data_IF_665142433077
#
_entry.id   IF_665142433077
#
_cell.length_a   1.000
_cell.length_b   1.000
_cell.length_c   1.000
_cell.angle_alpha   90.00
_cell.angle_beta   90.00
_cell.angle_gamma   90.00
#
_symmetry.space_group_name_H-M   'P 1'
#
loop_
_entity.id
_entity.type
_entity.pdbx_description
1 polymer ?
#
# COMPACT_ATOMS: atom_id res chain seq x y z
N UNK A 1 -6.17 8.62 3.71
CA UNK A 1 -6.68 9.81 5.02
C UNK A 1 -8.28 10.21 5.03
N UNK A 2 -8.92 10.24 3.91
CA UNK A 2 -10.62 10.73 4.21
C UNK A 2 -10.94 9.52 5.34
N UNK A 3 -10.80 8.38 4.76
CA UNK A 3 -11.54 7.18 5.60
C UNK A 3 -11.16 7.68 7.43
N UNK A 4 -9.98 7.61 7.50
CA UNK A 4 -8.99 8.38 8.85
C UNK A 4 -9.84 8.68 9.62
N UNK A 5 -10.15 10.64 8.77
CA UNK A 5 -10.92 11.04 9.46
C UNK A 5 -12.25 11.24 9.77
N UNK A 6 -12.88 10.43 8.74
CA UNK A 6 -14.09 9.58 9.14
C UNK A 6 -14.83 8.77 10.37
N UNK A 7 -13.47 7.86 10.34
CA UNK A 7 -13.45 7.19 11.44
C UNK A 7 -12.72 7.84 12.62
N UNK A 8 -12.66 9.16 13.23
CA UNK A 8 -11.65 10.21 14.04
C UNK A 8 -10.50 9.26 14.27
N UNK A 9 -10.32 8.55 13.35
CA UNK A 9 -8.64 8.28 13.29
C UNK A 9 -7.18 9.14 13.27
N UNK A 10 -6.99 9.87 14.48
CA UNK A 10 -5.70 11.19 13.74
C UNK A 10 -4.33 10.37 13.35
N UNK A 11 -4.51 9.23 12.93
CA UNK A 11 -2.81 8.74 13.35
C UNK A 11 -2.39 7.55 11.99
N UNK A 12 -2.55 8.66 10.98
CA UNK A 12 -2.08 8.01 9.43
C UNK A 12 -0.62 7.68 8.94
N UNK A 13 0.29 6.87 8.86
CA UNK A 13 1.07 6.35 8.47
C UNK A 13 0.98 5.70 7.14
N UNK A 14 2.18 6.44 6.56
CA UNK A 14 2.64 5.73 4.67
C UNK A 14 3.68 5.29 4.46
N UNK A 15 3.81 4.14 4.39
CA UNK A 15 4.68 3.08 3.73
C UNK A 15 5.76 3.85 2.71
N UNK A 16 4.97 4.81 2.19
CA UNK A 16 6.08 5.24 1.87
C UNK A 16 7.33 6.40 2.65
N UNK A 17 6.28 6.90 3.23
CA UNK A 17 7.24 7.86 4.16
C UNK A 17 8.49 6.92 5.32
N UNK A 18 7.86 5.72 5.68
CA UNK A 18 8.61 4.92 6.07
C UNK A 18 9.74 4.40 5.39
N UNK A 19 9.21 3.98 4.03
CA UNK A 19 10.74 3.67 3.40
C UNK A 19 11.79 5.19 3.01
N UNK A 20 11.08 6.36 3.07
CA UNK A 20 11.94 7.57 2.96
C UNK A 20 13.12 7.30 4.05
N UNK A 21 12.50 7.16 5.30
CA UNK A 21 13.04 7.18 6.89
C UNK A 21 14.29 6.07 6.54
N UNK A 22 13.83 4.67 6.09
CA UNK A 22 14.65 3.33 5.73
C UNK A 22 15.72 4.19 5.03
N UNK A 23 15.76 4.55 4.04
CA UNK A 23 16.86 5.57 2.83
C UNK A 23 17.53 6.15 3.47
N UNK A 24 17.71 6.74 4.65
CA UNK A 24 18.12 7.55 5.50
C UNK A 24 19.13 6.96 6.21
N UNK A 25 19.23 5.57 6.18
CA UNK A 25 20.10 4.79 7.14
C UNK A 25 20.25 3.70 6.32
N UNK A 26 19.76 3.06 5.56
CA UNK A 26 20.78 2.01 4.87
C UNK A 26 21.36 2.98 2.96
N UNK A 27 22.42 2.16 2.85
CA UNK A 27 22.73 2.82 1.76
C UNK A 27 22.13 1.90 0.26
N UNK A 28 22.36 2.23 -0.99
CA UNK A 28 21.95 1.76 -2.19
C UNK A 28 22.58 0.66 -2.53
N UNK A 29 23.65 0.16 -2.02
CA UNK A 29 24.75 -1.17 -1.98
C UNK A 29 24.24 -1.78 -1.04
N UNK A 30 23.57 -1.48 0.03
CA UNK A 30 23.25 -2.49 1.23
C UNK A 30 22.05 -2.83 1.28
N UNK A 31 20.61 -1.96 0.81
CA UNK A 31 19.51 -2.09 0.59
C UNK A 31 19.52 -1.58 -0.61
N UNK A 32 18.96 -2.13 -2.16
CA UNK A 32 18.89 -1.18 -3.23
C UNK A 32 17.66 -0.98 -3.80
N UNK A 33 16.25 -2.01 -3.15
CA UNK A 33 15.35 -1.97 -3.71
C UNK A 33 14.40 -0.91 -3.00
N UNK A 34 14.92 -0.47 -1.51
CA UNK A 34 13.98 0.86 -1.27
C UNK A 34 14.49 2.26 -1.47
N UNK A 35 15.64 2.28 -2.61
CA UNK A 35 16.00 3.33 -3.23
C UNK A 35 15.50 3.67 -4.43
N UNK A 36 14.78 2.43 -5.10
CA UNK A 36 13.60 2.95 -6.21
C UNK A 36 12.56 3.28 -6.35
N UNK A 37 11.58 3.35 -7.12
CA UNK A 37 10.16 3.42 -7.00
C UNK A 37 9.51 2.22 -6.93
N UNK A 38 8.38 2.01 -6.40
CA UNK A 38 7.90 0.45 -6.03
C UNK A 38 8.00 -0.33 -7.55
N UNK A 39 7.48 0.13 -8.90
CA UNK A 39 7.55 -0.17 -10.13
C UNK A 39 8.65 -0.57 -11.20
N UNK A 40 10.06 0.27 -10.39
CA UNK A 40 11.19 -0.21 -10.65
C UNK A 40 12.04 -0.75 -9.98
N UNK A 41 11.63 -0.97 -8.70
CA UNK A 41 12.07 -2.14 -7.69
C UNK A 41 13.33 -3.44 -8.53
N UNK A 42 12.27 -3.73 -9.20
CA UNK A 42 13.66 -4.85 -10.08
C UNK A 42 15.03 -4.38 -10.92
N UNK A 43 14.93 -3.38 -11.07
CA UNK A 43 16.37 -2.82 -11.20
C UNK A 43 17.24 -2.98 -10.29
N UNK A 44 17.06 -3.29 -9.33
CA UNK A 44 17.83 -2.95 -8.07
C UNK A 44 18.19 -4.62 -7.96
N UNK A 45 17.62 -5.74 -8.77
CA UNK A 45 18.16 -7.15 -8.84
C UNK A 45 19.13 -7.45 -9.37
N UNK A 46 19.90 -8.56 -9.02
CA UNK A 46 20.52 -9.56 -9.76
C UNK A 46 19.74 -10.10 -11.31
N UNK A 47 20.71 -10.50 -12.18
CA UNK A 47 20.41 -10.72 -13.55
C UNK A 47 20.09 -11.75 -14.02
N UNK A 48 20.51 -12.90 -12.73
CA UNK A 48 19.58 -14.03 -12.85
C UNK A 48 18.39 -14.47 -11.98
N UNK A 49 17.48 -13.75 -11.63
CA UNK A 49 16.50 -13.42 -10.86
C UNK A 49 15.71 -14.43 -12.09
N UNK A 50 14.69 -15.23 -11.29
CA UNK A 50 13.66 -15.84 -12.16
C UNK A 50 12.25 -15.65 -11.80
N UNK A 51 11.67 -15.27 -13.19
CA UNK A 51 9.69 -14.67 -12.53
C UNK A 51 10.06 -13.06 -13.42
N UNK A 52 9.40 -12.48 -12.93
CA UNK A 52 8.68 -10.85 -13.42
C UNK A 52 9.77 -10.16 -12.61
N UNK A 53 11.07 -9.10 -12.80
CA UNK A 53 11.93 -8.42 -12.00
C UNK A 53 10.87 -7.46 -11.54
N UNK A 54 10.12 -6.82 -12.45
CA UNK A 54 9.20 -5.98 -11.16
C UNK A 54 8.41 -6.46 -10.21
N UNK A 55 8.15 -7.56 -10.47
CA UNK A 55 7.05 -8.11 -9.26
C UNK A 55 8.04 -8.70 -8.28
N UNK A 56 9.31 -9.36 -8.73
CA UNK A 56 10.33 -9.96 -7.98
C UNK A 56 10.91 -8.77 -6.51
N UNK A 57 11.27 -7.66 -7.72
CA UNK A 57 11.75 -6.65 -6.86
C UNK A 57 10.99 -5.60 -6.11
N UNK A 58 10.02 -5.38 -6.63
CA UNK A 58 8.51 -5.14 -5.76
C UNK A 58 8.76 -5.77 -4.40
N UNK A 59 8.54 -6.95 -4.43
CA UNK A 59 8.09 -7.97 -3.26
C UNK A 59 9.00 -7.87 -2.35
N UNK A 60 10.71 -7.78 -2.93
CA UNK A 60 11.12 -7.58 -2.17
C UNK A 60 11.28 -6.05 -1.45
N UNK A 61 11.60 -5.30 -1.88
CA UNK A 61 11.24 -4.18 -1.60
C UNK A 61 10.19 -3.94 -0.21
N UNK A 62 8.78 -4.88 -0.57
CA UNK A 62 8.04 -4.79 0.50
C UNK A 62 8.35 -5.51 2.24
N UNK A 63 9.23 -6.26 1.67
CA UNK A 63 9.58 -6.79 2.80
C UNK A 63 10.32 -6.34 3.56
N UNK A 64 11.39 -5.48 3.44
CA UNK A 64 12.44 -4.71 3.87
C UNK A 64 11.11 -3.30 4.25
N UNK A 65 10.42 -2.58 3.43
CA UNK A 65 9.23 -1.91 4.46
C UNK A 65 8.70 -1.92 5.67
N UNK A 66 8.22 -3.54 4.66
CA UNK A 66 6.93 -4.08 6.34
C UNK A 66 7.84 -4.26 7.46
N UNK A 67 9.26 -4.44 7.58
CA UNK A 67 9.86 -4.01 9.55
C UNK A 67 9.60 -2.94 9.69
N UNK A 68 9.21 -2.07 8.74
CA UNK A 68 8.94 -0.65 9.54
C UNK A 68 7.59 -0.71 9.70
N UNK A 69 6.82 -1.37 8.82
CA UNK A 69 5.34 -1.12 9.11
C UNK A 69 5.05 -2.11 10.53
N UNK A 70 5.72 -2.97 10.71
CA UNK A 70 5.82 -3.52 11.77
C UNK A 70 6.14 -3.22 13.25
N UNK A 71 6.76 -2.34 12.86
CA UNK A 71 7.25 -1.56 14.12
C UNK A 71 6.32 -0.53 14.37
N UNK A 72 5.47 0.22 13.60
CA UNK A 72 4.72 0.94 13.85
C UNK A 72 3.52 0.54 13.99
N UNK A 73 3.03 -0.76 13.98
CA UNK A 73 1.89 -1.45 14.40
C UNK A 73 1.82 -1.86 15.48
N UNK A 74 3.12 -2.34 16.30
CA UNK A 74 3.83 -3.19 17.06
C UNK A 74 3.85 -1.36 18.32
N UNK A 75 3.95 -0.17 18.25
CA UNK A 75 3.84 0.95 18.98
C UNK A 75 2.25 1.29 18.66
N UNK A 76 1.84 1.15 18.18
CA UNK A 76 -0.31 1.51 18.53
C UNK A 76 -0.73 0.08 19.27
N UNK A 77 -0.20 -1.03 19.08
CA UNK A 77 -0.77 -1.87 20.46
C UNK A 77 0.04 -1.56 21.62
N UNK A 78 1.08 -1.34 21.67
CA UNK A 78 1.57 -1.07 23.19
C UNK A 78 0.55 0.17 23.74
N UNK A 79 0.90 1.59 22.62
CA UNK A 79 0.11 2.75 23.39
C UNK A 79 -1.19 2.92 23.26
N UNK A 80 -2.09 1.32 22.40
CA UNK A 80 -3.19 1.05 22.69
C UNK A 80 -4.20 2.54 22.16
N UNK A 81 -3.82 2.79 20.47
CA UNK A 81 -4.73 3.40 19.72
C UNK A 81 -4.64 3.00 18.35
N UNK A 82 -5.91 3.41 17.51
CA UNK A 82 -6.43 3.52 16.73
C UNK A 82 -5.53 4.16 15.37
N UNK A 83 -4.80 3.16 14.29
CA UNK A 83 -4.50 4.14 13.26
C UNK A 83 -4.64 3.43 12.33
N UNK A 84 -4.35 3.98 10.53
CA UNK A 84 -4.49 3.99 9.51
C UNK A 84 -3.00 3.61 9.11
N UNK A 85 -3.04 2.51 8.32
CA UNK A 85 -1.51 2.40 7.48
C UNK A 85 -2.17 2.99 6.20
N UNK A 86 -1.38 3.39 4.66
CA UNK A 86 -1.96 3.23 3.71
C UNK A 86 -0.67 3.37 2.46
N UNK A 87 -0.77 2.63 1.60
CA UNK A 87 0.67 2.75 0.70
C UNK A 87 0.61 1.71 0.16
N UNK A 88 1.62 1.23 -1.10
CA UNK A 88 1.30 0.30 -1.80
C UNK A 88 2.22 -1.19 -1.31
N UNK A 89 3.06 -0.71 -0.27
CA UNK A 89 3.93 -1.77 0.36
C UNK A 89 2.97 -2.73 1.12
N UNK A 90 1.75 -2.90 1.34
CA UNK A 90 0.57 -3.39 2.48
C UNK A 90 0.17 -4.00 1.43
N UNK A 91 1.18 -5.39 1.20
CA UNK A 91 0.63 -6.96 0.58
C UNK A 91 -0.24 -7.71 1.24
N UNK A 92 -1.40 -8.28 0.95
CA UNK A 92 -1.63 -9.44 1.22
C UNK A 92 -1.14 -10.28 1.60
N UNK A 93 -1.11 -11.33 2.30
CA UNK A 93 0.39 -11.80 2.71
C UNK A 93 1.49 -12.02 2.95
N UNK A 94 1.63 -10.58 3.18
CA UNK A 94 2.89 -9.72 3.46
C UNK A 94 2.93 -9.50 5.18
N UNK A 95 1.48 -9.08 5.37
CA UNK A 95 1.35 -8.82 6.84
C UNK A 95 0.75 -9.88 7.47
N UNK A 96 0.47 -9.84 8.68
CA UNK A 96 -0.18 -10.99 9.37
C UNK A 96 -1.63 -10.25 9.43
N UNK A 97 -2.28 -11.94 9.24
CA UNK A 97 -3.88 -11.69 8.95
C UNK A 97 -4.51 -12.03 9.89
N UNK A 98 -4.05 -11.67 10.88
CA UNK A 98 -4.67 -10.97 12.76
C UNK A 98 -3.71 -10.17 13.59
N UNK A 99 -4.21 -9.21 13.95
CA UNK A 99 -3.24 -8.84 15.32
C UNK A 99 -4.25 -9.27 16.70
N UNK A 100 -3.56 -10.10 17.52
CA UNK A 100 -3.72 -10.20 18.85
C UNK A 100 -3.96 -8.55 19.93
N UNK A 101 -5.27 -8.18 20.17
CA UNK A 101 -5.48 -7.17 20.87
C UNK A 101 -6.06 -5.78 19.99
N UNK A 102 -6.08 -6.24 19.13
CA UNK A 102 -6.65 -5.38 17.83
C UNK A 102 -7.80 -5.78 16.97
N UNK A 103 -8.06 -4.98 16.57
CA UNK A 103 -8.89 -5.27 14.83
C UNK A 103 -8.68 -4.84 13.91
N UNK A 104 -7.84 -5.83 12.65
CA UNK A 104 -7.47 -5.63 11.70
C UNK A 104 -8.20 -5.66 10.45
N UNK A 105 -8.81 -4.45 9.87
CA UNK A 105 -9.01 -4.67 8.83
C UNK A 105 -8.34 -4.35 7.20
N UNK A 106 -7.76 -4.94 6.50
CA UNK A 106 -7.38 -4.75 5.55
C UNK A 106 -8.11 -4.46 4.14
N UNK A 107 -7.98 -3.72 2.95
CA UNK A 107 -8.67 -3.18 2.26
C UNK A 107 -7.71 -2.79 1.16
N UNK A 108 -7.68 -3.45 -0.28
CA UNK A 108 -7.47 -3.26 -1.21
C UNK A 108 -7.77 -2.48 -2.11
N UNK A 109 -7.02 -1.25 -2.60
CA UNK A 109 -7.99 0.00 -3.99
C UNK A 109 -7.51 -0.34 -4.82
N UNK A 110 -8.10 -0.48 -6.26
CA UNK A 110 -7.51 -0.56 -7.29
C UNK A 110 -8.00 0.52 -8.16
N UNK A 111 -7.61 0.61 -9.39
CA UNK A 111 -8.12 1.26 -10.72
C UNK A 111 -8.18 0.20 -11.87
N UNK A 112 -9.50 -0.29 -12.13
CA UNK A 112 -9.49 -1.33 -12.93
C UNK A 112 -9.35 -0.73 -14.69
N UNK A 113 -9.89 0.80 -14.48
CA UNK A 113 -9.94 1.29 -16.01
C UNK A 113 -8.80 1.98 -16.03
N UNK A 114 -7.85 1.64 -17.78
CA UNK A 114 -6.65 1.98 -17.50
C UNK A 114 -6.17 3.68 -17.78
N UNK A 115 -7.45 3.97 -18.65
CA UNK A 115 -7.69 5.61 -19.33
C UNK A 115 -8.24 6.41 -17.71
N UNK A 116 -8.47 5.93 -16.91
CA UNK A 116 -8.80 7.15 -15.94
C UNK A 116 -7.99 6.99 -14.79
N UNK A 117 -6.50 5.71 -14.90
CA UNK A 117 -5.38 5.41 -13.87
C UNK A 117 -4.59 6.58 -14.70
N UNK A 118 -4.53 6.50 -15.84
CA UNK A 118 -3.65 7.65 -16.72
C UNK A 118 -4.16 9.04 -16.30
N UNK A 119 -5.83 9.29 -16.52
CA UNK A 119 -5.96 10.06 -15.80
C UNK A 119 -5.88 10.70 -14.50
N UNK A 120 -5.69 9.91 -14.07
CA UNK A 120 -5.13 10.10 -12.06
C UNK A 120 -3.55 10.80 -12.10
N UNK A 121 -2.75 10.45 -13.21
CA UNK A 121 -1.60 11.64 -12.66
C UNK A 121 -1.82 12.70 -13.45
N UNK A 122 -2.36 12.84 -14.46
CA UNK A 122 -2.46 14.15 -14.83
C UNK A 122 -3.20 14.80 -14.02
N UNK A 123 -4.63 14.78 -12.90
CA UNK A 123 -4.98 15.45 -12.12
C UNK A 123 -3.58 15.51 -10.63
N UNK A 124 -3.35 14.29 -10.42
CA UNK A 124 -1.96 14.67 -9.25
C UNK A 124 -0.83 15.75 -9.49
N UNK A 125 -0.62 16.34 -10.76
CA UNK A 125 0.45 16.74 -11.39
C UNK A 125 -0.04 18.63 -11.04
N UNK A 126 -1.23 19.04 -11.41
CA UNK A 126 -2.05 19.67 -11.47
C UNK A 126 -2.06 20.18 -9.93
N UNK A 127 -2.32 19.42 -8.68
CA UNK A 127 -2.32 19.41 -7.80
C UNK A 127 -0.77 19.22 -6.45
N UNK A 128 -0.22 18.96 -7.00
CA UNK A 128 1.57 18.84 -6.82
C UNK A 128 2.75 19.57 -7.58
N UNK A 129 2.04 20.25 -8.29
CA UNK A 129 2.87 21.37 -8.81
C UNK A 129 4.04 20.88 -9.95
N UNK A 130 4.07 20.35 -10.33
CA UNK A 130 5.48 19.63 -11.26
C UNK A 130 6.43 19.18 -10.11
N UNK A 131 6.00 18.53 -9.56
CA UNK A 131 7.34 18.12 -8.41
C UNK A 131 7.60 16.65 -8.85
N UNK A 132 6.59 15.96 -9.32
CA UNK A 132 6.93 14.28 -9.83
C UNK A 132 6.34 14.15 -11.16
N UNK A 133 7.52 14.25 -11.89
CA UNK A 133 7.32 13.69 -13.77
C UNK A 133 6.39 12.93 -13.61
N UNK A 134 5.01 13.65 -14.45
CA UNK A 134 4.18 12.84 -14.74
C UNK A 134 4.61 12.16 -15.99
N UNK A 135 5.54 12.36 -16.65
CA UNK A 135 6.05 11.44 -17.63
C UNK A 135 6.64 10.05 -17.74
N UNK A 136 7.41 10.44 -15.89
CA UNK A 136 7.94 8.96 -15.67
C UNK A 136 6.80 7.97 -15.61
N UNK A 137 5.81 8.10 -14.69
CA UNK A 137 4.36 7.36 -14.19
C UNK A 137 3.90 6.87 -15.70
N UNK A 138 3.62 7.94 -16.62
CA UNK A 138 2.76 7.32 -17.61
C UNK A 138 3.73 6.48 -18.62
N UNK A 139 4.96 6.73 -18.41
CA UNK A 139 6.19 5.88 -19.38
C UNK A 139 6.55 4.49 -18.37
N UNK A 140 5.91 4.37 -17.48
CA UNK A 140 6.25 2.99 -16.41
C UNK A 140 4.83 2.75 -15.93
N UNK A 141 3.52 2.96 -17.29
CA UNK A 141 2.64 2.40 -16.61
C UNK A 141 2.16 1.17 -16.52
N UNK A 142 2.55 0.37 -17.68
CA UNK A 142 2.59 -1.30 -17.56
C UNK A 142 3.24 -1.41 -16.26
N UNK A 143 4.13 -1.23 -16.15
CA UNK A 143 5.09 -1.81 -14.52
C UNK A 143 3.76 -1.80 -13.38
N UNK A 144 3.40 -0.36 -13.47
CA UNK A 144 2.47 -0.11 -12.30
C UNK A 144 1.47 -0.55 -12.39
N UNK A 145 0.70 -1.06 -13.34
CA UNK A 145 -0.35 -1.84 -13.60
C UNK A 145 0.10 -3.42 -13.17
N UNK A 146 1.30 -3.93 -13.35
CA UNK A 146 1.94 -5.29 -12.83
C UNK A 146 1.90 -5.54 -12.02
N UNK A 147 2.02 -4.27 -10.72
CA UNK A 147 2.13 -4.18 -9.41
C UNK A 147 1.19 -4.22 -8.78
N UNK A 148 0.00 -3.54 -9.37
CA UNK A 148 -1.43 -3.53 -9.00
C UNK A 148 -1.52 -5.26 -9.04
N UNK A 149 -1.96 -5.44 -10.45
CA UNK A 149 -2.16 -6.93 -10.53
C UNK A 149 -1.75 -7.83 -9.71
N UNK A 150 -0.18 -7.99 -9.38
CA UNK A 150 0.10 -8.66 -8.01
C UNK A 150 -0.45 -8.24 -6.69
N UNK A 151 -0.57 -7.78 -6.21
CA UNK A 151 -1.36 -7.04 -4.96
C UNK A 151 -2.79 -7.98 -5.41
N UNK A 152 -3.63 -6.98 -6.26
CA UNK A 152 -5.07 -7.69 -6.44
C UNK A 152 -5.41 -9.39 -6.82
N UNK A 153 -4.23 -9.94 -6.88
CA UNK A 153 -3.85 -11.13 -6.86
C UNK A 153 -3.94 -12.08 -5.59
N UNK A 154 -2.96 -11.29 -4.88
CA UNK A 154 -2.72 -11.77 -3.32
C UNK A 154 -3.73 -11.51 -2.53
N UNK A 155 -4.89 -9.93 -2.70
CA UNK A 155 -6.20 -10.09 -1.99
C UNK A 155 -6.92 -10.99 -2.60
N UNK A 156 -6.74 -11.25 -3.49
CA UNK A 156 -7.93 -12.69 -4.21
C UNK A 156 -7.53 -13.71 -3.19
N UNK A 157 -6.43 -14.06 -3.17
CA UNK A 157 -5.60 -15.44 -2.58
C UNK A 157 -5.67 -15.16 -0.86
N UNK A 158 -5.77 -14.33 -0.12
CA UNK A 158 -5.23 -13.82 0.58
C UNK A 158 -6.99 -13.22 1.68
N UNK A 159 -8.07 -13.77 0.76
CA UNK A 159 -9.78 -13.18 0.82
C UNK A 159 -9.82 -11.70 1.71
N UNK A 160 -8.39 -10.93 1.23
CA UNK A 160 -8.30 -9.77 1.21
C UNK A 160 -9.78 -8.43 0.46
N UNK A 161 -10.68 -7.94 0.55
CA UNK A 161 -12.02 -7.13 -0.27
C UNK A 161 -10.63 -6.31 -0.87
N UNK A 162 -10.88 -6.52 -2.09
CA UNK A 162 -10.74 -5.65 -2.96
C UNK A 162 -11.88 -4.18 -3.66
N UNK A 163 -11.47 -2.86 -3.41
CA UNK A 163 -12.84 -2.05 -3.88
C UNK A 163 -11.67 -0.86 -5.00
N UNK A 164 -12.39 -1.31 -6.15
CA UNK A 164 -12.73 -0.22 -7.41
C UNK A 164 -13.13 0.88 -7.30
N UNK A 165 -11.77 2.25 -7.09
CA UNK A 165 -11.86 3.30 -7.10
C UNK A 165 -12.36 4.06 -8.46
N UNK A 166 -13.82 3.65 -8.95
CA UNK A 166 -14.18 4.47 -10.02
C UNK A 166 -14.49 5.74 -9.74
N UNK A 167 -15.43 5.77 -8.04
CA UNK A 167 -15.52 7.81 -7.43
C UNK A 167 -15.40 7.54 -6.16
N UNK A 168 -15.21 8.55 -5.44
CA UNK A 168 -13.90 8.79 -4.37
C UNK A 168 -14.78 8.42 -3.61
N UNK A 169 -15.77 9.04 -3.39
CA UNK A 169 -17.18 9.18 -2.06
C UNK A 169 -17.75 7.53 -1.88
N UNK A 170 -17.93 7.32 -3.11
CA UNK A 170 -18.27 5.60 -3.10
C UNK A 170 -17.58 5.03 -2.53
N UNK A 171 -16.46 4.81 -2.65
CA UNK A 171 -15.14 4.34 -2.44
C UNK A 171 -14.66 4.62 -0.96
N UNK A 172 -14.61 5.70 -0.35
CA UNK A 172 -14.67 5.24 0.83
C UNK A 172 -15.96 4.83 2.05
N UNK A 173 -17.51 5.33 1.59
CA UNK A 173 -18.59 4.72 1.74
C UNK A 173 -18.07 3.04 1.98
N UNK A 174 -17.72 2.19 0.91
CA UNK A 174 -17.50 1.01 0.80
C UNK A 174 -16.70 0.71 1.61
N UNK A 175 -14.98 1.18 1.90
CA UNK A 175 -14.08 0.78 2.89
C UNK A 175 -14.46 1.43 4.70
N UNK A 176 -15.49 2.29 4.61
CA UNK A 176 -15.88 2.59 5.74
C UNK A 176 -17.04 1.31 6.67
N UNK A 177 -17.87 1.07 5.25
CA UNK A 177 -18.95 -0.74 5.67
C UNK A 177 -17.88 -1.09 5.84
N UNK A 178 -17.11 -1.76 5.18
CA UNK A 178 -16.05 -2.87 5.76
C UNK A 178 -15.80 -2.87 7.36
N UNK A 179 -15.36 -1.67 7.49
CA UNK A 179 -14.61 -1.52 9.04
C UNK A 179 -15.84 -1.70 9.83
N UNK A 180 -16.93 -0.70 9.08
CA UNK A 180 -18.18 -0.91 10.47
C UNK A 180 -18.20 -2.74 10.81
N UNK A 181 -18.64 -3.65 9.18
CA UNK A 181 -18.95 -4.71 9.38
C UNK A 181 -18.06 -5.55 10.39
N UNK A 182 -16.97 -5.50 10.30
CA UNK A 182 -15.81 -6.12 11.14
C UNK A 182 -15.73 -6.00 12.51
N UNK A 183 -16.36 -4.39 12.98
CA UNK A 183 -16.21 -3.90 14.56
C UNK A 183 -17.40 -5.01 14.63
N UNK A 184 -18.91 -4.86 13.84
CA UNK A 184 -19.70 -5.85 14.64
C UNK A 184 -19.56 -6.60 14.69
N UNK A 185 -18.82 -7.92 13.84
CA UNK A 185 -18.69 -9.25 14.09
C UNK A 185 -17.97 -9.59 15.47
N UNK A 186 -16.77 -8.96 15.41
CA UNK A 186 -16.14 -8.85 16.86
C UNK A 186 -16.77 -8.52 17.77
N UNK A 187 -17.65 -7.92 18.08
CA UNK A 187 -18.11 -7.66 19.32
C UNK A 187 -19.60 -8.86 19.37
N UNK A 188 -19.52 -9.33 18.49
CA UNK A 188 -20.93 -10.93 18.78
C UNK A 188 -20.29 -11.99 19.08
N UNK A 189 -18.73 -11.95 18.70
CA UNK A 189 -17.71 -13.07 18.83
C UNK A 189 -17.07 -13.02 20.69
N UNK A 190 -17.18 -11.33 20.73
CA UNK A 190 -16.63 -11.05 21.88
C UNK A 190 -17.21 -11.38 23.47
#
# INVERSE_FOLDING_TARGET
VEVAHRLGINRVASTDFIRQTMRAFFSPEFMPTIHYSSFEAGQALDEEVTGDPTVVGFVEQCRHVCVGVDAAIGRALTEGWSMVLEGVHLVPGLLPAELQGALLVHVVIEIADEDIHRMHFHMRDATTGGIRAMDKYLEHLDDIRRVQTYITSRARRESVPVVENANVERTIGQVIELVMQAAERTRQTA
#
